data_IF_488287091317
#
_entry.id   IF_488287091317
#
_cell.length_a   1.000
_cell.length_b   1.000
_cell.length_c   1.000
_cell.angle_alpha   90.00
_cell.angle_beta   90.00
_cell.angle_gamma   90.00
#
_symmetry.space_group_name_H-M   'P 1'
#
loop_
_entity.id
_entity.type
_entity.pdbx_description
1 polymer ?
#
# COMPACT_ATOMS: atom_id res chain seq x y z
N UNK A 1 1.31 -34.72 -0.76
CA UNK A 1 -0.20 -33.50 -1.52
C UNK A 1 0.66 -32.50 -1.85
N UNK A 2 0.93 -32.14 -2.97
CA UNK A 2 1.64 -31.06 -3.32
C UNK A 2 0.73 -29.90 -3.27
N UNK A 3 1.18 -28.75 -2.51
CA UNK A 3 0.31 -27.58 -2.54
C UNK A 3 -0.10 -26.71 -3.72
N UNK A 4 0.90 -26.74 -4.59
CA UNK A 4 0.56 -26.06 -6.29
C UNK A 4 -0.92 -26.91 -6.67
N UNK A 5 -0.93 -27.82 -6.38
CA UNK A 5 -2.29 -28.58 -6.76
C UNK A 5 -3.37 -27.64 -6.76
N UNK A 6 -3.60 -27.55 -5.01
CA UNK A 6 -4.78 -26.88 -4.45
C UNK A 6 -5.23 -25.48 -5.24
N UNK A 7 -4.07 -24.40 -5.77
CA UNK A 7 -4.04 -23.31 -6.48
C UNK A 7 -4.60 -23.46 -7.31
N UNK A 8 -6.32 -23.59 -7.71
CA UNK A 8 -6.64 -23.61 -9.24
C UNK A 8 -7.48 -22.51 -9.88
N UNK A 9 -7.92 -22.82 -11.28
CA UNK A 9 -8.26 -21.35 -11.80
C UNK A 9 -9.76 -20.81 -10.81
N UNK A 10 -10.40 -21.23 -9.64
CA UNK A 10 -11.31 -20.76 -8.97
C UNK A 10 -10.51 -19.65 -7.90
N UNK A 11 -9.96 -20.32 -7.25
CA UNK A 11 -8.52 -18.98 -6.63
C UNK A 11 -7.96 -17.98 -7.00
N UNK A 12 -7.91 -18.16 -8.39
CA UNK A 12 -7.51 -17.12 -9.20
C UNK A 12 -8.94 -15.44 -9.26
N UNK A 13 -10.18 -16.13 -9.64
CA UNK A 13 -11.09 -15.76 -9.71
C UNK A 13 -11.82 -15.26 -8.66
N UNK A 14 -11.25 -15.97 -7.43
CA UNK A 14 -11.71 -15.32 -5.95
C UNK A 14 -10.67 -14.11 -5.91
N UNK A 15 -9.35 -14.18 -5.88
CA UNK A 15 -8.18 -13.22 -5.69
C UNK A 15 -8.94 -12.07 -6.37
N UNK A 16 -9.36 -12.35 -7.59
CA UNK A 16 -9.41 -10.68 -8.53
C UNK A 16 -10.81 -10.27 -7.93
N UNK A 17 -11.56 -10.82 -7.33
CA UNK A 17 -12.99 -10.36 -6.22
C UNK A 17 -12.36 -9.59 -5.30
N UNK A 18 -11.22 -9.56 -4.55
CA UNK A 18 -10.95 -9.14 -4.06
C UNK A 18 -10.14 -8.27 -3.84
N UNK A 19 -9.58 -7.99 -5.00
CA UNK A 19 -8.61 -6.64 -5.06
C UNK A 19 -9.11 -5.33 -4.87
N UNK A 20 -10.48 -5.10 -4.65
CA UNK A 20 -10.70 -3.83 -4.58
C UNK A 20 -10.73 -3.64 -2.97
N UNK A 21 -11.35 -4.73 -2.32
CA UNK A 21 -10.65 -4.42 -0.86
C UNK A 21 -9.48 -4.55 -0.49
N UNK A 22 -8.00 -5.18 -1.04
CA UNK A 22 -6.53 -5.22 -0.94
C UNK A 22 -6.31 -4.14 -1.24
N UNK A 23 -6.78 -3.29 -2.24
CA UNK A 23 -6.27 -1.92 -2.54
C UNK A 23 -6.30 -0.84 -1.71
N UNK A 24 -8.12 -0.78 -1.05
CA UNK A 24 -8.33 -0.29 -0.01
C UNK A 24 -7.81 -0.38 1.05
N UNK A 25 -7.84 -1.31 1.66
CA UNK A 25 -7.13 -1.35 2.91
C UNK A 25 -5.32 -1.36 2.82
N UNK A 26 -4.79 -1.63 1.53
CA UNK A 26 -3.44 -1.90 1.41
C UNK A 26 -3.31 0.00 1.60
N UNK A 27 -4.10 0.90 0.70
CA UNK A 27 -4.03 2.22 0.57
C UNK A 27 -3.97 2.77 1.82
N UNK A 28 -5.31 2.64 2.71
CA UNK A 28 -5.52 3.20 4.27
C UNK A 28 -3.95 2.70 5.07
N UNK A 29 -3.62 1.48 4.95
CA UNK A 29 -2.40 1.23 6.14
C UNK A 29 -0.94 2.08 5.62
N UNK A 30 -1.16 2.05 4.20
CA UNK A 30 0.22 2.58 3.64
C UNK A 30 0.01 4.19 3.82
N UNK A 31 -1.14 5.02 4.11
CA UNK A 31 -1.09 6.23 4.55
C UNK A 31 -1.01 6.53 6.15
N UNK A 32 -1.55 5.51 6.42
CA UNK A 32 -1.19 5.29 8.41
C UNK A 32 0.43 5.18 8.36
N UNK A 33 1.08 4.43 8.03
CA UNK A 33 2.33 3.97 7.60
C UNK A 33 3.26 5.64 7.27
N UNK A 34 2.55 6.32 6.75
CA UNK A 34 3.44 7.36 6.46
C UNK A 34 3.32 8.63 7.63
N UNK A 35 1.70 8.29 7.92
CA UNK A 35 1.30 9.75 8.96
C UNK A 35 2.23 9.41 10.26
N UNK A 36 2.45 7.83 10.87
CA UNK A 36 2.97 7.88 11.95
C UNK A 36 4.53 7.84 11.60
N UNK A 37 4.97 7.43 10.86
CA UNK A 37 6.72 7.36 10.58
C UNK A 37 7.44 8.77 9.89
N UNK A 38 6.69 9.91 10.05
CA UNK A 38 7.04 11.20 8.98
C UNK A 38 7.34 10.28 7.83
N UNK A 39 7.28 9.55 6.85
CA UNK A 39 8.49 9.14 5.57
C UNK A 39 8.39 10.55 4.42
N UNK A 40 9.19 10.85 5.01
CA UNK A 40 10.52 11.55 4.52
C UNK A 40 10.46 11.57 2.37
N UNK A 41 11.05 10.02 2.21
CA UNK A 41 10.98 10.08 0.89
C UNK A 41 9.03 10.11 0.28
N UNK A 42 8.74 9.99 0.71
CA UNK A 42 7.34 9.78 0.08
C UNK A 42 6.68 11.45 0.39
N UNK A 43 6.87 11.74 1.29
CA UNK A 43 5.86 12.71 2.04
C UNK A 43 6.42 13.64 1.54
N UNK A 44 7.62 14.39 0.85
CA UNK A 44 8.15 15.53 0.46
C UNK A 44 7.72 15.51 -1.24
N UNK A 45 6.87 14.69 -1.39
CA UNK A 45 6.11 15.21 -2.92
C UNK A 45 4.61 15.70 -3.05
N UNK A 46 3.81 15.61 -1.67
CA UNK A 46 2.82 15.72 -1.72
C UNK A 46 2.74 17.40 -1.13
N UNK A 47 1.92 18.06 -1.88
CA UNK A 47 1.44 19.49 -1.71
C UNK A 47 0.73 19.46 -0.51
N UNK A 48 1.72 20.76 -0.18
CA UNK A 48 1.29 20.90 1.64
C UNK A 48 2.37 20.34 2.57
N UNK A 49 2.72 19.05 2.51
CA UNK A 49 3.46 18.65 3.79
C UNK A 49 4.95 18.92 3.23
N UNK A 50 5.48 18.94 2.01
CA UNK A 50 6.59 18.86 1.47
C UNK A 50 7.46 20.14 2.51
N UNK A 51 6.91 21.24 2.77
CA UNK A 51 7.37 22.26 3.42
C UNK A 51 7.91 21.96 4.84
N UNK A 52 7.22 20.30 5.16
CA UNK A 52 8.19 20.19 6.52
C UNK A 52 9.70 19.55 6.86
N UNK A 53 9.64 19.33 5.32
CA UNK A 53 11.26 18.56 4.74
C UNK A 53 12.21 19.34 4.13
N UNK A 54 11.99 20.73 4.37
CA UNK A 54 12.95 21.73 4.02
C UNK A 54 14.33 21.32 4.32
N UNK A 55 15.60 21.12 3.62
CA UNK A 55 16.65 21.50 4.11
C UNK A 55 16.91 22.85 4.25
N UNK A 56 17.00 23.43 5.23
CA UNK A 56 17.81 24.79 5.21
C UNK A 56 18.92 24.90 4.47
N UNK A 57 19.48 25.38 3.31
CA UNK A 57 20.11 26.13 2.76
C UNK A 57 21.03 26.87 3.86
#
# INVERSE_FOLDING_TARGET
MSILRQIGKKHFELATYWLPSLATFGAASSLGLLYITDWKVVLQYVPYYSGKFKTEE
#
